data_IF_319438470438
#
_entry.id   IF_319438470438
#
_cell.length_a   1.000
_cell.length_b   1.000
_cell.length_c   1.000
_cell.angle_alpha   90.00
_cell.angle_beta   90.00
_cell.angle_gamma   90.00
#
_symmetry.space_group_name_H-M   'P 1'
#
loop_
_entity.id
_entity.type
_entity.pdbx_description
1 polymer ?
#
# COMPACT_ATOMS: atom_id res chain seq x y z
N UNK A 1 20.41 31.02 13.95
CA UNK A 1 19.83 30.05 12.98
C UNK A 1 18.61 29.79 14.25
N UNK A 2 17.14 29.91 13.84
CA UNK A 2 16.18 29.27 14.30
C UNK A 2 16.21 28.02 14.16
N UNK A 3 16.09 27.22 15.05
CA UNK A 3 16.06 26.15 14.95
C UNK A 3 14.34 25.73 14.68
N UNK A 4 13.78 25.43 13.94
CA UNK A 4 12.71 24.18 13.83
C UNK A 4 12.32 23.59 14.84
N UNK A 5 11.18 23.68 15.31
CA UNK A 5 10.94 22.69 16.20
C UNK A 5 9.46 21.54 16.06
N UNK A 6 9.08 20.80 15.80
CA UNK A 6 8.18 20.19 15.49
C UNK A 6 7.54 18.79 16.41
N UNK A 7 6.38 17.90 16.70
CA UNK A 7 5.81 17.22 17.71
C UNK A 7 6.69 15.84 16.77
N UNK A 8 5.96 15.79 15.33
CA UNK A 8 6.38 14.91 14.32
C UNK A 8 7.03 15.18 13.52
N UNK A 9 8.16 14.42 13.29
CA UNK A 9 8.85 14.64 11.77
C UNK A 9 8.42 13.34 10.65
N UNK A 10 7.66 13.50 9.43
CA UNK A 10 7.20 11.86 8.59
C UNK A 10 8.55 12.66 7.36
N UNK A 11 9.52 11.50 7.40
CA UNK A 11 10.43 11.94 6.35
C UNK A 11 9.81 10.66 5.15
N UNK A 12 9.65 10.99 3.96
CA UNK A 12 9.07 10.79 2.59
C UNK A 12 7.53 11.15 2.67
N UNK A 13 7.26 11.55 1.72
CA UNK A 13 5.77 11.95 1.10
C UNK A 13 5.11 11.20 0.69
N UNK A 14 5.14 9.64 0.78
CA UNK A 14 4.30 8.31 0.45
C UNK A 14 2.99 8.22 1.45
N UNK A 15 2.63 7.39 1.04
CA UNK A 15 1.39 6.58 1.34
C UNK A 15 1.38 6.12 2.25
N UNK A 16 2.44 5.59 3.37
CA UNK A 16 3.02 5.27 4.84
C UNK A 16 2.84 7.09 5.83
N UNK A 17 3.60 7.68 5.20
CA UNK A 17 3.32 9.05 6.33
C UNK A 17 2.28 10.02 5.80
N UNK A 18 1.77 9.75 4.56
CA UNK A 18 0.36 10.19 4.64
C UNK A 18 -0.92 9.87 5.60
N UNK A 19 -0.93 8.45 5.57
CA UNK A 19 -1.65 7.58 6.57
C UNK A 19 -1.31 8.07 7.52
N UNK A 20 -0.56 7.78 8.27
CA UNK A 20 0.75 8.30 9.81
C UNK A 20 -0.31 9.36 10.13
N UNK A 21 -0.20 10.39 9.38
CA UNK A 21 0.23 11.90 9.29
C UNK A 21 -1.33 12.22 9.48
N UNK A 22 -2.34 11.64 9.00
CA UNK A 22 -3.80 11.64 8.65
C UNK A 22 -4.28 11.21 10.10
N UNK A 23 -4.14 10.02 10.69
CA UNK A 23 -3.78 9.34 12.52
C UNK A 23 -3.62 10.42 13.29
N UNK A 24 -2.52 10.74 13.28
CA UNK A 24 -1.89 11.76 14.29
C UNK A 24 -2.65 13.42 14.50
N UNK A 25 -2.87 13.41 13.29
CA UNK A 25 -4.13 14.85 13.26
C UNK A 25 -5.07 14.41 13.58
N UNK A 26 -5.76 13.22 13.56
CA UNK A 26 -7.10 13.43 14.40
C UNK A 26 -7.14 12.76 15.55
N UNK A 27 -6.14 12.18 15.92
CA UNK A 27 -5.69 11.53 17.57
C UNK A 27 -5.48 12.69 18.47
N UNK A 28 -4.64 13.10 17.65
CA UNK A 28 -3.74 14.26 18.64
C UNK A 28 -3.64 15.42 17.76
N UNK A 29 -5.09 16.60 17.78
CA UNK A 29 -4.94 17.92 16.68
C UNK A 29 -3.95 18.72 17.08
N UNK A 30 -3.71 18.48 18.63
CA UNK A 30 -2.41 19.94 18.85
C UNK A 30 -1.12 19.43 18.90
N UNK A 31 -0.38 18.57 17.91
CA UNK A 31 0.62 18.31 17.85
C UNK A 31 0.79 18.92 16.29
N UNK A 32 2.23 19.66 16.41
CA UNK A 32 2.70 19.68 15.27
C UNK A 32 3.40 18.69 14.47
N UNK A 33 3.25 18.93 12.60
CA UNK A 33 3.64 17.37 12.13
C UNK A 33 4.05 18.38 10.84
N UNK A 34 5.60 17.76 10.82
CA UNK A 34 6.25 18.35 9.32
C UNK A 34 6.75 17.24 8.60
N UNK A 35 6.19 17.19 7.26
CA UNK A 35 6.42 16.04 6.49
C UNK A 35 7.53 16.54 5.71
N UNK A 36 8.44 15.86 5.28
CA UNK A 36 9.86 16.08 4.50
C UNK A 36 9.68 15.33 3.39
N UNK A 37 9.91 15.86 2.23
CA UNK A 37 10.08 14.94 0.85
C UNK A 37 11.12 15.81 -0.07
N UNK A 38 12.22 14.50 -0.53
CA UNK A 38 13.26 14.66 -1.24
C UNK A 38 12.41 15.35 -2.82
N UNK A 39 11.81 14.61 -3.56
CA UNK A 39 10.72 15.13 -4.87
C UNK A 39 10.29 16.43 -4.68
N UNK A 40 9.88 16.92 -5.83
CA UNK A 40 9.29 18.20 -5.98
C UNK A 40 7.97 18.04 -5.56
N UNK A 41 7.28 17.36 -5.42
CA UNK A 41 5.73 16.56 -5.68
C UNK A 41 5.69 15.46 -4.70
N UNK A 42 4.58 15.02 -4.08
CA UNK A 42 4.58 14.07 -3.45
C UNK A 42 3.85 12.57 -3.93
N UNK A 43 3.82 11.64 -3.34
CA UNK A 43 4.16 10.53 -4.40
C UNK A 43 4.29 9.85 -5.70
N UNK A 44 5.57 10.81 -5.56
CA UNK A 44 6.16 10.09 -6.70
C UNK A 44 6.63 9.16 -7.15
N UNK A 45 7.16 8.28 -5.94
CA UNK A 45 8.68 7.29 -5.78
C UNK A 45 6.95 5.90 -6.28
N UNK A 46 7.00 4.83 -4.68
CA UNK A 46 6.47 3.86 -4.51
C UNK A 46 5.01 4.43 -4.89
N UNK A 47 4.48 4.96 -3.83
CA UNK A 47 2.81 5.80 -4.39
C UNK A 47 2.51 6.07 -5.56
N UNK A 48 3.15 6.56 -6.78
CA UNK A 48 2.93 6.39 -8.13
C UNK A 48 2.73 5.63 -8.73
N UNK A 49 1.57 5.69 -9.49
CA UNK A 49 0.38 4.51 -10.04
C UNK A 49 1.28 3.82 -11.37
N UNK A 50 2.58 4.46 -11.78
CA UNK A 50 3.46 3.80 -12.75
C UNK A 50 4.52 2.44 -11.88
N UNK A 51 4.93 3.24 -10.78
CA UNK A 51 5.57 2.29 -9.45
C UNK A 51 5.15 0.99 -8.97
N UNK A 52 3.45 0.83 -8.75
CA UNK A 52 2.94 -0.14 -8.24
C UNK A 52 1.95 -0.95 -9.10
N UNK A 53 1.71 -2.27 -8.79
CA UNK A 53 0.55 -2.92 -9.36
C UNK A 53 -0.71 -2.39 -9.05
N UNK A 54 -1.10 -1.09 -8.37
CA UNK A 54 -2.49 -0.55 -7.98
C UNK A 54 -3.60 -1.52 -7.78
N UNK A 55 -2.69 -2.52 -6.96
CA UNK A 55 -3.80 -4.03 -6.40
C UNK A 55 -4.10 -3.46 -5.17
N UNK A 56 -5.51 -3.44 -4.75
CA UNK A 56 -5.84 -3.83 -3.48
C UNK A 56 -5.88 -5.35 -2.85
N UNK A 57 -4.53 -5.26 -2.02
CA UNK A 57 -3.35 -6.73 -1.44
C UNK A 57 -4.76 -7.12 -0.78
N UNK A 58 -5.91 -8.08 -1.24
CA UNK A 58 -6.62 -8.52 -0.23
C UNK A 58 -6.21 -10.34 -0.38
N UNK A 59 -4.84 -10.64 -0.56
CA UNK A 59 -4.52 -11.81 -1.57
C UNK A 59 -5.59 -13.04 -1.90
N UNK A 60 -6.24 -12.16 -3.11
CA UNK A 60 -7.19 -13.04 -3.37
C UNK A 60 -6.60 -14.21 -4.73
N UNK A 61 -5.30 -13.12 -5.22
CA UNK A 61 -4.68 -14.27 -6.12
C UNK A 61 -3.30 -14.12 -6.01
N UNK A 62 -2.59 -13.49 -4.98
CA UNK A 62 -1.02 -14.06 -4.91
C UNK A 62 -0.91 -15.32 -4.51
N UNK A 63 -0.16 -15.90 -5.27
CA UNK A 63 -0.01 -17.59 -5.13
C UNK A 63 1.02 -17.16 -3.92
N UNK A 64 2.00 -16.33 -3.83
CA UNK A 64 3.09 -16.38 -2.74
C UNK A 64 2.63 -16.18 -1.56
N UNK A 65 1.21 -15.82 -1.10
CA UNK A 65 0.92 -15.93 -0.02
C UNK A 65 0.46 -17.10 0.82
N UNK A 66 0.42 -18.28 0.27
CA UNK A 66 0.08 -19.46 0.06
C UNK A 66 0.98 -20.45 -0.19
N UNK A 67 2.13 -20.81 0.97
CA UNK A 67 3.33 -21.89 0.36
C UNK A 67 2.90 -23.09 0.98
N UNK A 68 3.06 -24.13 -0.06
CA UNK A 68 2.87 -25.28 -0.25
C UNK A 68 4.16 -25.75 1.37
N UNK A 69 3.59 -26.74 2.23
CA UNK A 69 4.09 -27.06 3.13
C UNK A 69 3.97 -29.09 3.36
N UNK A 70 5.06 -29.49 4.57
CA UNK A 70 4.56 -30.63 4.30
C UNK A 70 3.43 -31.05 4.86
N UNK A 71 2.59 -30.20 5.49
CA UNK A 71 1.15 -30.69 6.03
C UNK A 71 0.15 -30.05 5.27
N UNK A 72 0.27 -29.52 3.61
CA UNK A 72 -0.30 -28.86 2.86
C UNK A 72 -0.02 -27.48 2.34
N UNK A 73 -1.71 -26.66 2.04
CA UNK A 73 -1.42 -25.07 1.92
C UNK A 73 -1.74 -24.65 3.26
N UNK A 74 -0.97 -23.17 3.46
CA UNK A 74 -0.87 -22.95 4.70
C UNK A 74 -1.16 -21.73 4.48
N UNK A 75 -2.04 -20.83 4.93
CA UNK A 75 -3.26 -20.25 4.70
C UNK A 75 -2.78 -18.71 5.20
N UNK A 76 -2.17 -18.52 7.06
CA UNK A 76 -2.35 -17.19 7.63
C UNK A 76 -1.63 -16.62 7.22
N UNK A 77 -0.88 -16.40 6.39
CA UNK A 77 -0.27 -15.03 5.37
C UNK A 77 -1.25 -14.56 4.68
N UNK A 78 -1.97 -15.47 4.26
CA UNK A 78 -3.37 -14.53 3.15
C UNK A 78 -3.98 -13.94 3.78
N UNK A 79 -4.79 -14.46 4.84
CA UNK A 79 -5.53 -14.72 5.91
C UNK A 79 -5.35 -12.90 6.65
N UNK A 80 -4.12 -13.36 7.27
CA UNK A 80 -3.36 -12.28 7.90
C UNK A 80 -3.44 -10.60 6.48
N UNK A 81 -2.90 -10.90 5.39
CA UNK A 81 -3.30 -9.81 4.68
C UNK A 81 -4.59 -9.35 3.86
N UNK A 82 -5.64 -10.06 4.06
CA UNK A 82 -6.91 -9.77 3.88
C UNK A 82 -7.80 -9.39 5.09
N UNK A 83 -7.06 -9.61 6.24
CA UNK A 83 -7.64 -8.82 7.21
C UNK A 83 -6.98 -7.31 7.19
N UNK A 84 -5.49 -6.74 7.23
CA UNK A 84 -4.91 -5.62 7.17
C UNK A 84 -5.81 -5.01 6.06
N UNK A 85 -5.91 -5.47 5.11
CA UNK A 85 -6.51 -4.93 3.80
C UNK A 85 -7.94 -4.33 4.27
N UNK A 86 -8.70 -5.19 4.60
CA UNK A 86 -9.80 -4.81 5.35
C UNK A 86 -9.89 -3.55 6.10
N UNK A 87 -8.41 -3.41 7.12
CA UNK A 87 -8.72 -2.56 8.01
C UNK A 87 -8.20 -0.81 6.97
N UNK A 88 -6.98 -1.20 6.35
CA UNK A 88 -7.34 -0.41 5.20
C UNK A 88 -8.27 0.47 4.29
N UNK A 89 -9.43 -0.77 3.96
CA UNK A 89 -10.22 0.12 3.84
C UNK A 89 -11.29 0.50 4.49
N UNK A 90 -11.30 -0.10 5.87
CA UNK A 90 -12.31 1.08 6.76
C UNK A 90 -11.45 2.33 7.07
N UNK A 91 -10.34 2.33 6.78
CA UNK A 91 -9.35 3.54 7.32
C UNK A 91 -10.04 4.75 6.33
N UNK A 92 -9.91 4.45 4.86
CA UNK A 92 -10.31 4.99 3.67
C UNK A 92 -11.74 5.66 3.90
N UNK A 93 -12.83 4.63 3.64
CA UNK A 93 -13.81 4.51 4.49
C UNK A 93 -14.18 5.68 5.55
N UNK A 94 -13.99 6.11 6.71
CA UNK A 94 -13.73 6.86 7.43
C UNK A 94 -13.45 8.13 7.07
N UNK A 95 -11.93 8.06 6.50
CA UNK A 95 -11.74 8.93 6.15
C UNK A 95 -12.31 9.82 4.73
N UNK A 96 -13.37 9.02 3.75
CA UNK A 96 -14.39 9.90 3.07
C UNK A 96 -15.85 10.19 3.89
N UNK A 97 -15.93 9.41 4.86
CA UNK A 97 -17.14 10.46 6.31
C UNK A 97 -16.52 11.47 6.34
N UNK A 98 -15.43 11.55 6.51
CA UNK A 98 -14.52 12.95 7.74
C UNK A 98 -14.87 14.09 6.04
N UNK A 99 -14.51 13.68 5.05
CA UNK A 99 -14.45 14.59 4.11
C UNK A 99 -12.96 14.82 3.72
N UNK A 100 -12.26 14.32 4.33
CA UNK A 100 -10.70 14.06 4.05
C UNK A 100 -10.54 13.27 2.35
N UNK A 101 -11.19 12.28 2.21
CA UNK A 101 -11.00 11.66 0.87
C UNK A 101 -12.16 12.21 -0.03
N UNK A 102 -12.01 12.06 -0.87
CA UNK A 102 -13.26 12.34 -2.12
C UNK A 102 -13.44 11.86 -3.28
N UNK A 103 -14.35 11.67 -3.54
CA UNK A 103 -14.59 10.53 -5.13
C UNK A 103 -13.93 9.39 -4.45
N UNK A 104 -14.25 8.47 -4.33
CA UNK A 104 -14.09 7.25 -4.01
C UNK A 104 -13.35 6.68 -5.31
N UNK A 105 -14.14 6.64 -6.32
CA UNK A 105 -14.11 6.20 -7.44
C UNK A 105 -12.79 6.95 -8.54
N UNK A 106 -12.17 7.68 -7.93
CA UNK A 106 -10.49 8.44 -7.99
C UNK A 106 -9.64 7.27 -7.66
N UNK A 107 -10.12 6.97 -7.07
CA UNK A 107 -8.61 5.77 -6.16
C UNK A 107 -9.14 4.59 -5.59
N UNK A 108 -10.32 4.14 -5.79
CA UNK A 108 -10.77 2.20 -5.02
C UNK A 108 -11.90 1.96 -6.31
N UNK A 109 -11.88 1.24 -7.11
CA UNK A 109 -13.02 -0.10 -8.17
C UNK A 109 -12.47 -1.12 -7.89
N UNK A 110 -13.76 -1.21 -8.05
CA UNK A 110 -14.05 -3.09 -8.07
C UNK A 110 -13.59 -3.54 -9.50
N UNK A 111 -12.83 -4.33 -9.31
CA UNK A 111 -12.04 -5.34 -10.56
C UNK A 111 -12.00 -7.00 -10.12
N UNK A 112 -12.18 -7.53 -11.05
CA UNK A 112 -12.18 -9.29 -10.90
C UNK A 112 -10.57 -9.73 -10.51
N UNK A 113 -10.25 -10.29 -9.44
CA UNK A 113 -8.86 -11.11 -9.48
C UNK A 113 -8.91 -11.83 -9.87
N UNK A 114 -7.95 -12.82 -10.22
CA UNK A 114 -7.82 -13.73 -11.07
C UNK A 114 -6.42 -14.63 -11.38
N UNK A 115 -5.86 -15.56 -10.68
CA UNK A 115 -5.05 -16.50 -10.85
C UNK A 115 -4.60 -17.14 -11.90
N UNK A 116 -3.86 -17.54 -12.59
CA UNK A 116 -3.99 -18.30 -13.53
C UNK A 116 -2.47 -19.49 -13.97
N UNK A 117 -2.84 -21.09 -13.77
CA UNK A 117 -1.43 -21.39 -13.93
C UNK A 117 -1.69 -22.18 -15.09
N UNK A 118 -0.48 -23.11 -15.84
CA UNK A 118 -0.68 -24.08 -16.32
C UNK A 118 0.80 -25.26 -15.95
N UNK A 119 0.56 -26.41 -16.45
CA UNK A 119 1.82 -27.71 -16.07
C UNK A 119 0.81 -28.41 -14.86
N UNK A 120 0.88 -29.92 -14.60
CA UNK A 120 0.60 -30.55 -13.49
C UNK A 120 0.86 -30.27 -12.59
N UNK A 121 1.75 -29.85 -12.05
CA UNK A 121 1.92 -29.74 -10.65
C UNK A 121 1.78 -28.24 -10.14
N UNK A 122 1.23 -27.24 -11.34
CA UNK A 122 1.05 -25.95 -11.13
C UNK A 122 -0.35 -25.91 -10.95
N UNK A 123 -0.82 -26.93 -11.36
CA UNK A 123 -2.77 -27.08 -11.38
C UNK A 123 -2.74 -27.99 -9.81
N UNK A 124 -1.99 -28.53 -9.93
CA UNK A 124 -2.21 -29.76 -8.49
C UNK A 124 -1.99 -28.52 -7.38
N UNK A 125 -0.79 -27.42 -7.46
CA UNK A 125 -1.06 -26.31 -5.92
C UNK A 125 -2.40 -25.66 -6.34
N UNK A 126 -2.81 -25.12 -7.11
CA UNK A 126 -3.97 -23.99 -7.49
C UNK A 126 -4.99 -24.87 -6.95
N UNK A 127 -5.19 -26.32 -6.97
CA UNK A 127 -6.58 -26.84 -7.37
C UNK A 127 -6.10 -26.91 -5.33
N UNK A 128 -5.11 -27.29 -4.66
CA UNK A 128 -4.97 -27.57 -3.29
C UNK A 128 -4.92 -25.90 -2.43
N UNK A 129 -4.69 -24.92 -3.46
CA UNK A 129 -4.65 -23.35 -2.65
C UNK A 129 -5.94 -23.20 -2.61
N UNK A 130 -7.15 -23.35 -3.39
CA UNK A 130 -8.12 -23.43 -3.68
C UNK A 130 -9.08 -23.85 -2.40
N UNK A 131 -8.50 -25.04 -2.28
CA UNK A 131 -9.31 -26.10 -0.99
C UNK A 131 -9.18 -25.43 0.41
N UNK A 132 -7.57 -24.75 0.25
CA UNK A 132 -7.74 -24.61 1.70
C UNK A 132 -8.34 -22.84 1.76
N UNK A 133 -8.19 -22.53 1.02
CA UNK A 133 -8.80 -21.23 1.08
C UNK A 133 -10.42 -21.02 1.51
N UNK A 134 -10.78 -22.17 0.49
CA UNK A 134 -12.46 -22.36 1.40
C UNK A 134 -12.67 -22.60 2.55
N UNK A 135 -12.03 -23.22 3.78
CA UNK A 135 -11.93 -22.90 4.74
C UNK A 135 -11.96 -21.88 5.90
N UNK A 136 -12.03 -20.82 4.77
CA UNK A 136 -11.93 -19.31 5.65
C UNK A 136 -12.96 -18.44 4.96
N UNK A 137 -13.71 -18.02 5.79
CA UNK A 137 -14.87 -17.40 5.50
C UNK A 137 -14.16 -15.87 4.19
N UNK A 138 -13.16 -16.01 4.85
CA UNK A 138 -12.50 -14.23 3.73
C UNK A 138 -12.53 -14.68 2.37
N UNK A 139 -12.11 -15.93 1.96
CA UNK A 139 -12.05 -16.31 0.69
C UNK A 139 -13.29 -16.89 -0.58
N UNK A 140 -14.43 -17.01 0.40
CA UNK A 140 -15.33 -18.06 -0.27
C UNK A 140 -16.48 -17.65 -1.53
N UNK A 141 -15.99 -16.22 -2.07
CA UNK A 141 -16.28 -15.64 -3.06
C UNK A 141 -15.31 -16.43 -4.58
N UNK A 142 -13.90 -16.96 -3.52
CA UNK A 142 -13.31 -17.09 -4.89
C UNK A 142 -13.83 -18.85 -5.90
N UNK A 143 -13.85 -18.92 -7.07
CA UNK A 143 -14.64 -19.77 -8.07
C UNK A 143 -12.98 -20.55 -8.55
N UNK A 144 -13.03 -21.82 -8.31
CA UNK A 144 -12.18 -22.76 -9.59
C UNK A 144 -12.58 -23.19 -10.75
N UNK A 145 -11.54 -23.34 -11.76
CA UNK A 145 -11.84 -23.97 -12.87
C UNK A 145 -10.82 -24.67 -13.30
N UNK A 146 -10.84 -25.81 -13.95
CA UNK A 146 -9.21 -26.60 -15.40
C UNK A 146 -10.04 -26.48 -16.62
N UNK A 147 -11.64 -26.06 -16.62
CA UNK A 147 -12.08 -26.03 -17.46
C UNK A 147 -12.26 -24.70 -18.44
N UNK A 148 -11.10 -25.22 -20.36
CA UNK A 148 -10.53 -24.37 -20.87
C UNK A 148 -11.49 -23.41 -21.56
N UNK A 149 -12.70 -23.49 -21.74
CA UNK A 149 -14.13 -22.80 -21.97
C UNK A 149 -14.18 -22.19 -21.29
N UNK A 150 -14.40 -22.32 -19.70
CA UNK A 150 -14.95 -21.34 -18.71
C UNK A 150 -13.36 -20.89 -18.12
N UNK A 151 -11.99 -20.80 -18.48
CA UNK A 151 -11.36 -19.70 -17.94
C UNK A 151 -10.90 -19.02 -19.79
N UNK A 152 -11.42 -19.38 -20.52
CA UNK A 152 -11.45 -18.37 -21.86
C UNK A 152 -12.84 -17.28 -21.73
N UNK A 153 -13.62 -17.84 -21.19
CA UNK A 153 -15.10 -16.72 -20.72
C UNK A 153 -14.37 -16.02 -19.69
N UNK A 154 -13.53 -16.09 -18.95
CA UNK A 154 -13.09 -15.48 -17.87
C UNK A 154 -12.00 -14.14 -18.50
N UNK A 155 -10.96 -14.86 -19.34
CA UNK A 155 -9.56 -14.20 -19.51
C UNK A 155 -9.30 -14.93 -21.17
N UNK A 156 -9.84 -14.10 -22.04
CA UNK A 156 -10.07 -15.00 -23.10
C UNK A 156 -8.46 -14.72 -23.89
N UNK A 157 -7.53 -13.63 -23.65
CA UNK A 157 -6.12 -13.57 -24.04
C UNK A 157 -5.09 -14.75 -23.50
N UNK A 158 -5.17 -15.24 -21.94
CA UNK A 158 -4.23 -16.70 -21.86
C UNK A 158 -4.62 -17.62 -22.77
N UNK A 159 -6.01 -17.79 -22.62
CA UNK A 159 -6.03 -19.46 -23.44
C UNK A 159 -6.05 -19.44 -25.09
N UNK A 160 -5.95 -18.04 -25.56
CA UNK A 160 -5.47 -17.89 -27.04
C UNK A 160 -4.01 -18.44 -27.66
N UNK A 161 -4.21 -19.44 -28.47
CA UNK A 161 -3.10 -19.99 -29.23
C UNK A 161 -2.55 -21.13 -28.28
N UNK A 162 -2.98 -21.71 -26.87
CA UNK A 162 -2.95 -22.77 -26.05
C UNK A 162 -3.43 -24.31 -26.76
N UNK A 163 -2.54 -25.22 -26.78
CA UNK A 163 -2.56 -26.17 -26.63
C UNK A 163 -3.84 -27.30 -25.97
N UNK A 164 -4.94 -27.16 -26.69
CA UNK A 164 -6.02 -27.89 -25.82
C UNK A 164 -6.11 -29.07 -24.88
N UNK A 165 -4.87 -29.82 -25.15
CA UNK A 165 -4.27 -31.00 -23.95
C UNK A 165 -3.85 -30.88 -22.76
N UNK A 166 -3.06 -29.33 -23.06
CA UNK A 166 -2.48 -28.59 -21.91
C UNK A 166 -3.23 -28.21 -20.87
N UNK A 167 -2.65 -29.20 -19.41
CA UNK A 167 -2.91 -28.67 -18.19
C UNK A 167 -3.16 -27.19 -17.96
N UNK A 168 -4.14 -26.59 -17.47
CA UNK A 168 -4.58 -25.45 -17.18
C UNK A 168 -5.32 -25.30 -16.05
N UNK A 169 -5.36 -24.25 -14.99
CA UNK A 169 -5.80 -24.09 -13.92
C UNK A 169 -6.27 -22.36 -13.80
N UNK A 170 -7.61 -22.00 -13.22
CA UNK A 170 -7.46 -20.53 -12.79
C UNK A 170 -8.18 -20.38 -11.80
N UNK A 171 -8.13 -19.41 -10.85
CA UNK A 171 -9.38 -18.86 -9.54
C UNK A 171 -9.73 -17.83 -10.33
N UNK A 172 -10.68 -17.02 -9.74
CA UNK A 172 -11.27 -16.05 -10.35
C UNK A 172 -12.00 -15.71 -9.44
N UNK A 173 -12.04 -14.42 -8.23
CA UNK A 173 -13.14 -13.89 -7.86
C UNK A 173 -13.63 -12.45 -8.53
N UNK A 174 -14.95 -11.83 -7.81
CA UNK A 174 -15.59 -10.52 -8.62
C UNK A 174 -15.26 -9.51 -7.23
N UNK A 175 -14.61 -10.24 -6.00
CA UNK A 175 -14.29 -8.78 -4.74
C UNK A 175 -12.93 -8.23 -4.84
N UNK A 176 -11.81 -8.41 -5.93
CA UNK A 176 -10.67 -7.89 -5.93
C UNK A 176 -11.42 -5.97 -6.33
N UNK A 177 -10.17 -5.38 -5.77
CA UNK A 177 -9.94 -3.80 -6.12
C UNK A 177 -8.96 -3.65 -6.85
N UNK A 178 -8.94 -2.64 -7.79
CA UNK A 178 -7.49 -1.66 -7.99
C UNK A 178 -7.73 -0.76 -7.09
N UNK A 179 -6.25 -0.03 -6.86
CA UNK A 179 -6.48 1.00 -6.03
C UNK A 179 -4.95 1.85 -6.69
N UNK A 180 -5.60 3.39 -6.62
CA UNK A 180 -4.76 4.30 -7.03
C UNK A 180 -3.80 4.86 -5.74
N UNK A 181 -3.34 4.72 -5.17
CA UNK A 181 -2.34 4.88 -3.96
C UNK A 181 -1.78 6.45 -4.18
N UNK A 182 -1.67 6.90 -5.23
CA UNK A 182 -0.79 7.87 -5.38
C UNK A 182 -2.04 9.00 -5.42
N UNK A 183 -2.98 8.80 -5.49
CA UNK A 183 -4.18 9.28 -5.43
C UNK A 183 -4.80 9.76 -3.99
N UNK A 184 -4.60 8.37 -3.26
CA UNK A 184 -5.23 8.41 -1.90
C UNK A 184 -3.60 9.49 -0.72
N UNK A 185 -2.66 9.48 -1.41
CA UNK A 185 -1.61 9.58 -0.82
C UNK A 185 -1.49 11.52 -1.20
N UNK A 186 -2.15 11.84 -2.49
CA UNK A 186 -2.18 13.14 -2.45
C UNK A 186 -3.37 13.98 -1.84
N UNK A 187 -4.46 13.00 -1.74
CA UNK A 187 -5.91 13.39 -0.88
C UNK A 187 -5.23 14.03 0.37
N UNK A 188 -4.86 12.36 1.12
CA UNK A 188 -4.78 12.73 2.36
C UNK A 188 -3.47 13.97 2.86
N UNK A 189 -2.53 14.14 1.92
CA UNK A 189 -1.97 15.36 2.67
C UNK A 189 -2.24 16.77 1.92
N UNK A 190 -2.98 16.91 0.83
CA UNK A 190 -4.08 18.14 0.97
C UNK A 190 -4.94 18.60 1.72
N UNK A 191 -5.65 17.22 2.75
CA UNK A 191 -5.92 17.66 3.96
C UNK A 191 -5.57 18.06 5.00
N UNK A 192 -4.13 17.49 5.06
CA UNK A 192 -3.25 17.87 6.00
C UNK A 192 -3.09 18.99 6.29
N UNK A 193 -2.37 19.73 4.59
CA UNK A 193 -2.16 20.87 4.39
C UNK A 193 -3.11 22.16 4.95
N UNK A 194 -4.31 21.86 5.13
CA UNK A 194 -5.28 22.71 5.49
C UNK A 194 -5.13 23.18 7.22
N UNK A 195 -4.47 22.51 7.37
CA UNK A 195 -3.79 22.57 9.27
C UNK A 195 -3.07 23.27 9.51
N UNK A 196 -3.30 24.19 10.41
CA UNK A 196 -2.18 25.36 10.55
C UNK A 196 -1.16 24.85 11.33
N UNK A 197 -0.85 23.72 12.00
CA UNK A 197 0.33 22.51 12.40
C UNK A 197 1.06 21.57 11.82
N UNK A 198 0.45 21.71 10.35
CA UNK A 198 0.95 20.94 9.03
C UNK A 198 1.87 22.07 8.38
N UNK A 199 3.43 21.21 8.15
CA UNK A 199 3.87 21.39 7.57
C UNK A 199 4.58 20.64 6.42
N UNK A 200 4.72 21.16 4.95
CA UNK A 200 5.25 20.03 3.97
C UNK A 200 6.21 21.08 3.41
N UNK A 201 7.59 20.41 3.58
CA UNK A 201 8.87 20.38 2.51
C UNK A 201 8.94 19.67 1.61
N UNK A 202 8.86 20.40 0.59
CA UNK A 202 9.29 19.40 -0.74
C UNK A 202 10.69 19.68 -1.01
N UNK A 203 11.46 19.24 -1.89
CA UNK A 203 12.66 19.41 -3.02
C UNK A 203 13.62 19.61 -0.83
N UNK A 204 13.20 18.67 0.00
CA UNK A 204 14.43 17.92 1.17
C UNK A 204 14.23 17.14 1.50
N UNK A 205 15.94 16.78 1.70
CA UNK A 205 16.61 15.53 2.62
C UNK A 205 16.79 15.47 3.17
N UNK A 206 16.91 14.32 4.16
CA UNK A 206 17.36 13.57 5.76
C UNK A 206 19.14 13.81 5.21
N UNK A 207 19.62 14.04 6.00
CA UNK A 207 21.34 13.79 5.91
C UNK A 207 21.69 13.47 7.05
N UNK A 208 21.37 13.42 8.44
CA UNK A 208 21.64 12.70 9.56
C UNK A 208 20.63 13.18 10.67
N UNK A 209 20.13 11.93 11.12
CA UNK A 209 19.60 12.25 13.04
C UNK A 209 20.22 11.59 13.69
N UNK A 210 20.37 11.94 14.86
CA UNK A 210 21.14 11.74 16.09
C UNK A 210 19.47 12.29 17.20
N UNK A 211 19.67 10.68 18.22
CA UNK A 211 18.66 10.74 19.15
C UNK A 211 19.41 12.04 20.47
N UNK A 212 18.48 12.30 20.74
CA UNK A 212 19.53 13.91 22.22
C UNK A 212 18.98 12.63 23.36
N UNK A 213 19.44 13.46 24.47
CA UNK A 213 19.80 12.65 25.69
C UNK A 213 18.00 12.66 26.37
N UNK A 214 17.41 13.87 25.99
CA UNK A 214 15.67 13.88 26.22
C UNK A 214 14.95 12.82 25.48
N UNK A 215 15.20 11.90 24.24
CA UNK A 215 14.84 10.95 23.84
C UNK A 215 14.61 11.86 22.60
N UNK A 216 14.07 13.34 22.44
CA UNK A 216 13.67 14.41 20.64
C UNK A 216 15.18 13.31 20.37
N UNK A 217 15.18 13.98 18.78
CA UNK A 217 15.98 14.00 17.51
C UNK A 217 16.10 15.09 17.12
N UNK A 218 17.36 15.12 16.75
CA UNK A 218 17.77 16.26 16.02
C UNK A 218 18.16 15.65 14.68
N UNK A 219 17.62 16.29 13.78
CA UNK A 219 17.62 16.18 12.17
C UNK A 219 17.91 17.32 11.51
N UNK A 220 19.21 16.50 11.04
CA UNK A 220 19.60 18.21 9.71
C UNK A 220 18.77 17.28 8.21
N UNK A 221 18.54 18.46 7.84
CA UNK A 221 17.73 18.42 7.19
C UNK A 221 18.75 18.82 5.67
N UNK A 222 19.02 18.71 4.20
CA UNK A 222 19.37 19.94 3.45
C UNK A 222 18.46 19.98 2.11
N UNK A 223 18.94 21.09 1.34
CA UNK A 223 18.05 21.25 -0.41
C UNK A 223 18.45 20.22 -1.26
N UNK A 224 17.80 19.27 -1.74
CA UNK A 224 17.75 18.40 -2.67
C UNK A 224 18.70 18.78 -3.83
N UNK A 225 18.47 20.60 -4.53
CA UNK A 225 19.38 20.88 -5.03
C UNK A 225 20.59 21.37 -4.83
N UNK A 226 20.63 21.76 -3.95
CA UNK A 226 21.90 22.38 -3.33
C UNK A 226 22.16 21.67 -1.45
N UNK A 227 22.98 20.70 -1.19
CA UNK A 227 22.88 19.92 -0.74
C UNK A 227 23.93 20.91 0.78
N UNK A 228 24.55 21.95 0.02
CA UNK A 228 25.21 23.05 1.21
C UNK A 228 24.30 23.39 1.82
N UNK A 229 23.25 23.70 1.69
CA UNK A 229 22.80 24.78 2.47
C UNK A 229 21.51 23.77 3.46
N UNK A 230 22.10 23.66 4.55
CA UNK A 230 21.58 22.73 5.66
C UNK A 230 20.81 23.70 6.09
N UNK A 231 19.74 22.96 7.25
CA UNK A 231 18.80 23.34 8.24
C UNK A 231 18.53 22.25 9.44
N UNK A 232 18.21 22.32 10.44
CA UNK A 232 18.40 21.35 11.48
C UNK A 232 16.72 21.78 11.99
N UNK A 233 16.23 20.19 12.04
CA UNK A 233 14.82 20.70 12.91
C UNK A 233 14.76 19.38 13.82
N UNK A 234 14.49 19.85 15.08
CA UNK A 234 14.16 19.00 16.00
C UNK A 234 12.81 18.39 16.66
N UNK A 235 12.52 17.19 16.38
CA UNK A 235 11.17 16.46 16.41
C UNK A 235 11.40 15.88 18.17
N UNK A 236 10.30 15.17 18.46
CA UNK A 236 9.91 14.47 19.62
C UNK A 236 10.02 13.05 18.98
N UNK A 237 9.34 13.00 17.96
CA UNK A 237 9.53 11.59 17.47
C UNK A 237 9.00 11.83 15.48
N UNK A 238 9.91 10.74 14.80
CA UNK A 238 10.54 10.61 13.92
C UNK A 238 10.14 9.20 12.91
N UNK A 239 9.50 9.21 12.09
CA UNK A 239 8.70 8.36 11.24
C UNK A 239 9.64 8.05 9.65
N UNK A 240 10.17 6.88 9.32
CA UNK A 240 10.92 7.54 7.97
C UNK A 240 9.73 6.11 7.07
N UNK A 241 9.38 7.07 6.39
CA UNK A 241 8.69 6.46 5.40
C UNK A 241 8.99 6.76 3.98
N UNK A 242 10.55 6.59 3.69
CA UNK A 242 11.17 6.85 2.49
C UNK A 242 10.61 5.50 1.38
N UNK A 243 10.12 4.43 1.86
CA UNK A 243 10.13 3.58 1.25
C UNK A 243 11.31 2.91 0.61
N UNK A 244 11.70 2.54 -0.54
CA UNK A 244 12.81 1.77 -1.16
C UNK A 244 14.18 2.54 -0.96
N UNK A 245 13.78 4.43 -0.40
CA UNK A 245 15.21 5.01 -0.48
C UNK A 245 15.66 5.33 0.59
N UNK A 246 15.45 4.70 1.94
CA UNK A 246 15.37 4.23 3.32
C UNK A 246 16.70 3.73 3.57
#
# INVERSE_FOLDING_TARGET
RHEQETDVLLIGGGIMSATLGTWLQELEPDWSITMVEQMSSVAEESSNGWNNAGTGHAALMELNYTPQTANGINIDKAVDINEAFHISRQFWAHQVTRGVLNKPKSFINSVPHMSFVWGEDNVNFLRARYAALQQSELFRGIRYSEDHQQIKAWAPLVMEGRDPLQKVAATRTEMGTDVNYGEITRQLIASLQKHDNFSLQLGTVVRRFKRNADKSWTVTLADADNRRQKRVIKAKFIFIGAGGAA
#
